data_IF_097293326431
#
_entry.id   IF_097293326431
#
_cell.length_a   1.000
_cell.length_b   1.000
_cell.length_c   1.000
_cell.angle_alpha   90.00
_cell.angle_beta   90.00
_cell.angle_gamma   90.00
#
_symmetry.space_group_name_H-M   'P 1'
#
loop_
_entity.id
_entity.type
_entity.pdbx_description
1 polymer ?
#
# COMPACT_ATOMS: atom_id res chain seq x y z
N UNK A 1 19.43 -6.46 23.58
CA UNK A 1 19.04 -4.85 23.61
C UNK A 1 17.63 -4.75 22.81
N UNK A 2 16.82 -4.04 22.88
CA UNK A 2 15.56 -3.42 22.34
C UNK A 2 16.00 -1.94 22.29
N UNK A 3 15.85 -1.59 20.88
CA UNK A 3 15.77 -0.53 20.83
C UNK A 3 14.17 0.08 20.63
N UNK A 4 13.71 1.04 21.40
CA UNK A 4 12.32 1.31 21.17
C UNK A 4 12.73 2.54 20.71
N UNK A 5 12.06 2.56 19.30
CA UNK A 5 12.43 4.28 19.24
C UNK A 5 10.93 5.25 19.85
N UNK A 6 11.53 6.34 20.22
CA UNK A 6 10.47 7.33 20.43
C UNK A 6 9.99 8.11 19.56
N UNK A 7 9.21 8.26 19.18
CA UNK A 7 7.90 8.68 18.49
C UNK A 7 7.46 10.06 19.18
N UNK A 8 7.73 11.69 18.32
CA UNK A 8 7.44 12.68 18.97
C UNK A 8 6.02 12.82 18.56
N UNK A 9 5.41 14.18 19.45
CA UNK A 9 3.91 14.18 19.76
C UNK A 9 3.61 15.05 18.24
N UNK A 10 2.96 14.50 16.99
CA UNK A 10 2.41 15.04 16.15
C UNK A 10 2.95 14.32 14.62
N UNK A 11 3.07 12.89 14.89
CA UNK A 11 3.30 11.80 13.97
C UNK A 11 1.36 11.84 13.20
N UNK A 12 2.06 12.36 12.20
CA UNK A 12 0.63 12.27 11.06
C UNK A 12 -0.06 10.89 11.05
N UNK A 13 -1.26 10.80 11.57
CA UNK A 13 -1.77 9.52 11.17
C UNK A 13 -1.98 9.46 9.72
N UNK A 14 -0.56 9.16 9.11
CA UNK A 14 -0.88 8.74 7.14
C UNK A 14 -0.77 7.45 7.65
N UNK A 15 -1.42 7.01 6.76
CA UNK A 15 -1.89 5.57 7.02
C UNK A 15 -0.87 4.98 6.07
N UNK A 16 0.34 4.06 6.80
CA UNK A 16 1.62 4.35 6.85
C UNK A 16 1.21 2.43 5.21
N UNK A 17 0.42 2.17 5.68
CA UNK A 17 0.15 0.59 4.87
C UNK A 17 -1.10 0.22 4.95
N UNK A 18 -1.65 0.13 3.87
CA UNK A 18 -3.11 -0.63 3.70
C UNK A 18 -2.77 -1.94 3.44
N UNK A 19 -3.32 -3.09 4.12
CA UNK A 19 -3.55 -4.44 3.96
C UNK A 19 -4.50 -4.71 3.61
N UNK A 20 -5.12 -5.45 1.73
CA UNK A 20 -6.47 -5.77 1.66
C UNK A 20 -6.29 -7.53 1.07
N UNK A 21 -7.02 -7.93 1.74
CA UNK A 21 -7.66 -9.48 0.86
C UNK A 21 -8.59 -9.95 0.09
N UNK A 22 -8.23 -9.85 -1.04
CA UNK A 22 -9.15 -9.89 -2.40
C UNK A 22 -9.27 -10.87 -2.76
N UNK A 23 -10.29 -11.73 -2.83
CA UNK A 23 -10.39 -12.90 -3.38
C UNK A 23 -9.93 -12.97 -4.97
N UNK A 24 -9.55 -14.02 -5.82
CA UNK A 24 -9.13 -13.61 -7.00
C UNK A 24 -10.44 -14.04 -7.84
N UNK A 25 -10.66 -13.12 -8.20
CA UNK A 25 -11.84 -12.92 -9.05
C UNK A 25 -12.33 -11.64 -9.94
N UNK A 26 -12.82 -11.52 -10.99
CA UNK A 26 -13.34 -10.60 -11.82
C UNK A 26 -14.05 -9.77 -11.07
N UNK A 27 -14.49 -9.96 -9.79
CA UNK A 27 -15.01 -9.00 -8.85
C UNK A 27 -14.18 -8.01 -8.35
N UNK A 28 -12.52 -8.33 -8.40
CA UNK A 28 -11.65 -7.76 -7.60
C UNK A 28 -10.67 -6.81 -8.47
N UNK A 29 -11.06 -7.23 -10.03
CA UNK A 29 -10.11 -5.85 -11.05
C UNK A 29 -10.59 -5.04 -10.60
N UNK A 30 -11.97 -4.76 -10.81
CA UNK A 30 -12.15 -2.85 -10.31
C UNK A 30 -11.72 -1.94 -9.29
N UNK A 31 -11.46 -3.10 -8.00
CA UNK A 31 -10.85 -2.79 -6.64
C UNK A 31 -9.57 -2.35 -7.20
N UNK A 32 -8.82 -3.49 -7.54
CA UNK A 32 -7.22 -3.21 -7.97
C UNK A 32 -6.89 -2.10 -8.82
N UNK A 33 -7.62 -1.80 -10.16
CA UNK A 33 -7.86 -0.37 -10.87
C UNK A 33 -8.04 1.04 -9.88
N UNK A 34 -8.38 0.97 -9.21
CA UNK A 34 -9.02 1.89 -8.30
C UNK A 34 -7.56 2.22 -6.92
N UNK A 35 -7.19 1.06 -7.13
CA UNK A 35 -6.03 1.22 -5.76
C UNK A 35 -4.68 1.48 -6.98
N UNK A 36 -4.53 0.89 -8.04
CA UNK A 36 -3.62 1.38 -9.18
C UNK A 36 -3.77 2.64 -8.65
N UNK A 37 -4.53 3.20 -9.50
CA UNK A 37 -4.83 4.88 -9.37
C UNK A 37 -4.45 5.85 -8.77
N UNK A 38 -5.45 5.53 -7.37
CA UNK A 38 -5.08 6.31 -6.13
C UNK A 38 -2.77 6.03 -5.55
N UNK A 39 -2.97 5.03 -6.02
CA UNK A 39 -0.93 4.80 -6.01
C UNK A 39 -0.61 5.35 -6.82
N UNK A 40 -0.80 5.96 -8.20
CA UNK A 40 -0.39 6.64 -8.72
C UNK A 40 -0.29 8.41 -8.27
N UNK A 41 -1.61 8.22 -8.01
CA UNK A 41 -1.82 9.92 -7.28
C UNK A 41 -1.23 10.15 -6.57
N UNK A 42 -1.11 9.47 -5.34
CA UNK A 42 -0.30 9.80 -4.36
C UNK A 42 1.10 9.12 -4.12
N UNK A 43 1.52 8.89 -5.30
CA UNK A 43 3.35 8.19 -5.54
C UNK A 43 3.54 7.15 -4.26
N UNK A 44 2.13 6.05 -4.18
CA UNK A 44 2.51 5.15 -2.99
C UNK A 44 3.21 3.59 -4.09
N UNK A 45 3.76 2.98 -3.39
CA UNK A 45 4.48 1.76 -3.55
C UNK A 45 2.94 0.65 -3.21
N UNK A 46 2.87 -0.03 -4.45
CA UNK A 46 2.19 -1.04 -4.47
C UNK A 46 3.43 -2.32 -4.16
N UNK A 47 2.57 -3.05 -3.10
CA UNK A 47 3.90 -4.40 -3.02
C UNK A 47 2.67 -6.31 -3.35
N UNK A 48 3.27 -6.53 -3.94
CA UNK A 48 2.57 -7.94 -4.56
C UNK A 48 3.31 -9.16 -3.95
N UNK A 49 2.57 -9.46 -2.75
CA UNK A 49 3.21 -10.91 -2.32
C UNK A 49 3.52 -12.11 -3.09
N UNK A 50 2.76 -12.16 -3.57
CA UNK A 50 2.83 -13.12 -4.63
C UNK A 50 3.75 -13.24 -5.45
N UNK A 51 3.84 -12.39 -6.23
CA UNK A 51 5.49 -12.01 -6.87
C UNK A 51 6.57 -11.75 -6.36
N UNK A 52 6.25 -11.21 -4.88
CA UNK A 52 7.33 -10.28 -3.93
C UNK A 52 7.72 -9.00 -4.64
N UNK A 53 7.42 -8.71 -5.48
CA UNK A 53 7.92 -7.13 -6.39
C UNK A 53 7.35 -5.80 -6.03
N UNK A 54 7.83 -5.04 -5.66
CA UNK A 54 7.27 -3.61 -5.81
C UNK A 54 7.75 -2.75 -6.71
N UNK A 55 6.23 -2.24 -7.07
CA UNK A 55 5.59 -0.99 -8.54
C UNK A 55 5.52 -0.02 -7.67
N UNK A 56 6.28 1.21 -8.30
CA UNK A 56 5.65 2.70 -9.08
C UNK A 56 4.52 2.68 -9.06
N UNK A 57 3.00 2.75 -9.27
CA UNK A 57 1.71 2.78 -10.14
C UNK A 57 2.53 4.00 -10.52
N UNK A 58 2.59 4.06 -12.15
CA UNK A 58 2.17 5.64 -13.11
C UNK A 58 3.68 6.23 -14.07
N UNK A 59 3.98 5.12 -14.85
CA UNK A 59 4.98 5.96 -15.68
C UNK A 59 3.91 5.78 -16.79
#
# INVERSE_FOLDING_TARGET
>A
MSHQATFAPGEAVGIDHVIMNLSFSSRSDAALKAIEELAGEFRLVIWDPQSQDACLSGT
#
